data_IF_347853314226
#
_entry.id   IF_347853314226
#
_cell.length_a   1.000
_cell.length_b   1.000
_cell.length_c   1.000
_cell.angle_alpha   90.00
_cell.angle_beta   90.00
_cell.angle_gamma   90.00
#
_symmetry.space_group_name_H-M   'P 1'
#
loop_
_entity.id
_entity.type
_entity.pdbx_description
1 polymer ?
#
# COMPACT_ATOMS: atom_id res chain seq x y z
N UNK A 1 77.87 -8.18 4.06
CA UNK A 1 77.79 -7.31 5.38
C UNK A 1 76.04 -6.75 5.03
N UNK A 2 75.33 -6.26 5.62
CA UNK A 2 73.77 -6.17 5.85
C UNK A 2 73.17 -5.21 4.37
N UNK A 3 71.89 -5.78 3.59
CA UNK A 3 70.52 -5.62 3.89
C UNK A 3 70.40 -4.56 4.70
N UNK A 4 68.94 -3.78 4.39
CA UNK A 4 68.23 -3.67 3.16
C UNK A 4 67.30 -2.62 3.58
N UNK A 5 66.81 -1.44 2.28
CA UNK A 5 65.38 -1.07 2.68
C UNK A 5 64.21 -0.46 3.68
N UNK A 6 64.43 0.67 3.59
CA UNK A 6 63.34 1.65 3.91
C UNK A 6 61.89 0.85 4.29
N UNK A 7 61.35 1.78 5.32
CA UNK A 7 59.60 1.87 5.97
C UNK A 7 59.51 3.20 5.78
N UNK A 8 58.36 3.16 4.87
CA UNK A 8 57.34 4.24 4.52
C UNK A 8 56.11 4.01 5.85
N UNK A 9 56.14 4.99 6.97
CA UNK A 9 55.39 5.04 8.05
C UNK A 9 53.73 5.11 7.13
N UNK A 10 52.89 4.10 6.88
CA UNK A 10 51.48 4.48 6.46
C UNK A 10 50.37 4.81 7.86
N UNK A 11 49.53 6.04 7.62
CA UNK A 11 48.43 6.38 8.39
C UNK A 11 46.96 6.19 7.92
N UNK A 12 46.65 5.34 7.36
CA UNK A 12 45.47 5.49 7.11
C UNK A 12 44.40 5.21 8.20
N UNK A 13 43.46 6.12 8.45
CA UNK A 13 42.52 6.27 9.59
C UNK A 13 41.47 5.83 8.92
N UNK A 14 40.93 4.74 8.79
CA UNK A 14 39.50 4.23 8.50
C UNK A 14 38.45 4.77 9.92
N UNK A 15 37.75 5.81 9.79
CA UNK A 15 36.36 6.11 9.88
C UNK A 15 34.89 5.14 9.69
N UNK A 16 35.25 4.17 10.64
CA UNK A 16 33.40 3.16 10.55
C UNK A 16 32.47 4.23 10.82
N UNK A 17 31.64 4.89 9.45
CA UNK A 17 30.32 5.44 9.71
C UNK A 17 29.46 4.54 9.85
N UNK A 18 28.93 4.64 11.16
CA UNK A 18 27.70 3.35 11.56
C UNK A 18 26.33 4.60 11.36
N UNK A 19 26.28 4.10 9.68
CA UNK A 19 25.16 4.61 8.88
C UNK A 19 23.69 4.32 9.30
N UNK A 20 22.57 4.78 10.61
CA UNK A 20 21.56 4.16 10.65
C UNK A 20 21.12 4.12 9.31
N UNK A 21 20.83 3.25 8.38
CA UNK A 21 19.80 3.24 7.32
C UNK A 21 18.48 3.21 7.96
N UNK A 22 17.97 4.23 7.40
CA UNK A 22 16.58 4.34 7.57
C UNK A 22 15.84 3.83 6.43
N UNK A 23 15.29 2.33 6.95
CA UNK A 23 14.38 1.99 5.96
C UNK A 23 13.24 2.78 6.14
N UNK A 24 12.98 3.35 4.75
CA UNK A 24 11.95 3.47 4.26
C UNK A 24 10.81 2.53 4.76
N UNK A 25 9.73 3.15 5.51
CA UNK A 25 8.61 1.91 5.58
C UNK A 25 7.83 2.03 4.82
N UNK A 26 8.43 0.24 4.39
CA UNK A 26 7.78 -0.46 3.42
C UNK A 26 6.30 -1.20 3.79
N UNK A 27 5.01 -0.59 3.14
CA UNK A 27 3.85 -1.02 3.73
C UNK A 27 4.04 -2.14 4.14
N UNK A 28 3.86 -2.25 5.40
CA UNK A 28 3.93 -3.54 6.20
C UNK A 28 3.11 -5.07 5.84
N UNK A 29 3.33 -6.00 5.74
CA UNK A 29 2.65 -7.24 5.71
C UNK A 29 1.41 -6.79 6.76
N UNK A 30 0.35 -7.09 6.37
CA UNK A 30 -1.29 -7.26 6.87
C UNK A 30 -1.22 -8.45 7.51
N UNK A 31 -1.75 -8.88 8.39
CA UNK A 31 -2.96 -10.46 8.48
C UNK A 31 -4.04 -9.65 8.32
N UNK A 32 -5.23 -10.84 8.35
CA UNK A 32 -6.80 -10.57 8.66
C UNK A 32 -7.05 -9.61 9.44
N UNK A 33 -6.80 -9.78 10.57
CA UNK A 33 -7.10 -9.14 11.50
C UNK A 33 -6.71 -7.87 11.63
N UNK A 34 -5.49 -7.41 10.98
CA UNK A 34 -4.84 -5.86 10.95
C UNK A 34 -5.88 -5.16 9.55
N UNK A 35 -5.77 -6.15 8.49
CA UNK A 35 -6.42 -5.79 7.32
C UNK A 35 -7.87 -5.17 7.50
N UNK A 36 -8.50 -6.21 8.36
CA UNK A 36 -10.02 -5.47 9.67
C UNK A 36 -9.77 -4.01 9.63
N UNK A 37 -9.06 -4.01 10.75
CA UNK A 37 -8.40 -3.06 11.42
C UNK A 37 -8.16 -1.67 10.78
N UNK A 38 -7.70 -2.27 10.43
CA UNK A 38 -6.90 -0.93 8.90
C UNK A 38 -8.94 -0.55 8.23
N UNK A 39 -9.01 -1.37 7.89
CA UNK A 39 -10.41 -1.17 6.73
C UNK A 39 -11.34 -0.01 7.84
N UNK A 40 -11.48 -0.45 9.02
CA UNK A 40 -12.22 0.13 10.37
C UNK A 40 -11.84 1.76 10.53
N UNK A 41 -10.73 1.97 9.83
CA UNK A 41 -10.24 3.02 10.64
C UNK A 41 -11.04 4.71 9.74
N UNK A 42 -11.45 5.45 10.55
CA UNK A 42 -11.68 6.61 10.16
C UNK A 42 -11.23 7.72 8.83
N UNK A 43 -11.21 8.07 8.42
CA UNK A 43 -10.79 8.41 6.97
C UNK A 43 -11.50 9.92 6.74
N UNK A 44 -10.65 10.75 6.59
CA UNK A 44 -10.85 12.35 6.33
C UNK A 44 -11.57 12.16 4.85
N UNK A 45 -12.30 12.59 4.01
CA UNK A 45 -12.94 12.67 2.83
C UNK A 45 -12.13 14.02 2.49
N UNK A 46 -12.78 15.23 2.95
CA UNK A 46 -11.67 16.31 2.05
C UNK A 46 -10.29 15.93 1.98
N UNK A 47 -9.46 15.35 2.84
CA UNK A 47 -7.91 14.96 2.08
C UNK A 47 -7.96 14.32 1.40
N UNK A 48 -8.76 12.96 1.35
CA UNK A 48 -8.39 11.80 0.39
C UNK A 48 -9.35 11.96 -0.67
N UNK A 49 -10.42 12.18 -0.91
CA UNK A 49 -10.83 12.87 -2.31
C UNK A 49 -9.57 12.24 -3.50
N UNK A 50 -10.06 11.70 -4.65
CA UNK A 50 -9.53 11.58 -5.83
C UNK A 50 -7.89 10.89 -5.47
N UNK A 51 -7.67 10.09 -4.41
CA UNK A 51 -6.44 9.82 -4.34
C UNK A 51 -6.51 7.84 -4.12
N UNK A 52 -5.43 7.57 -4.21
CA UNK A 52 -5.29 5.95 -3.80
C UNK A 52 -4.00 5.95 -3.04
N UNK A 53 -4.44 5.46 -2.08
CA UNK A 53 -2.86 5.04 -0.69
C UNK A 53 -3.41 3.88 -0.66
N UNK A 54 -1.75 3.74 -0.26
CA UNK A 54 -1.31 1.79 -0.21
C UNK A 54 -1.64 1.58 1.24
N UNK A 55 -2.47 0.34 1.91
CA UNK A 55 -2.23 0.28 3.05
C UNK A 55 -1.75 -0.53 3.83
N UNK A 56 -0.96 -1.08 2.98
CA UNK A 56 -0.18 -2.95 3.43
C UNK A 56 -0.09 -3.53 2.50
N UNK A 57 0.45 -4.67 2.91
CA UNK A 57 0.41 -5.82 1.50
C UNK A 57 -0.39 -6.78 2.63
N UNK A 58 -0.97 -7.80 2.05
CA UNK A 58 -2.17 -9.01 2.43
C UNK A 58 -1.74 -9.63 1.38
N UNK A 59 -1.36 -11.31 1.82
CA UNK A 59 -0.42 -12.14 1.56
C UNK A 59 0.32 -11.77 0.00
N UNK A 60 1.21 -10.97 0.45
CA UNK A 60 2.38 -10.83 -0.74
C UNK A 60 1.83 -9.52 -1.76
N UNK A 61 0.61 -9.62 -1.92
CA UNK A 61 0.02 -8.39 -2.52
C UNK A 61 -0.52 -6.88 -2.01
N UNK A 62 -0.12 -6.14 -2.64
CA UNK A 62 -0.07 -4.46 -1.75
C UNK A 62 -1.79 -4.24 -2.08
N UNK A 63 -2.66 -3.88 -0.61
CA UNK A 63 -3.56 -3.43 -0.93
C UNK A 63 -3.57 -2.04 -0.63
N UNK A 64 -4.33 -1.38 -1.08
CA UNK A 64 -4.84 -0.02 -1.50
C UNK A 64 -6.07 0.79 -1.28
N UNK A 65 -6.28 1.69 -0.89
CA UNK A 65 -7.76 2.02 -0.85
C UNK A 65 -7.93 3.52 -1.96
N UNK A 66 -8.75 3.19 -2.52
CA UNK A 66 -9.09 4.70 -4.00
C UNK A 66 -10.13 5.03 -3.01
N UNK A 67 -9.64 6.45 -3.44
CA UNK A 67 -11.03 7.16 -2.89
C UNK A 67 -11.94 7.94 -3.98
N UNK A 68 -12.51 7.63 -4.88
CA UNK A 68 -12.99 7.96 -6.16
C UNK A 68 -13.66 8.90 -5.52
N UNK A 69 -14.05 10.63 -6.52
CA UNK A 69 -15.26 11.36 -6.01
C UNK A 69 -15.94 11.75 -6.97
N UNK A 70 -17.21 12.60 -6.97
CA UNK A 70 -17.79 13.11 -8.29
C UNK A 70 -17.90 14.82 -8.17
N UNK A 71 -19.14 14.96 -8.70
CA UNK A 71 -19.41 16.49 -8.78
C UNK A 71 -19.86 17.30 -7.63
N UNK A 72 -19.73 16.33 -6.82
CA UNK A 72 -20.10 16.93 -5.52
C UNK A 72 -19.06 16.42 -4.41
N UNK A 73 -17.65 16.81 -4.18
CA UNK A 73 -16.88 16.59 -3.18
C UNK A 73 -16.52 17.35 -2.16
N UNK A 74 -16.56 17.05 -0.79
CA UNK A 74 -16.10 15.67 -0.59
C UNK A 74 -17.06 15.08 0.23
N UNK A 75 -18.79 15.41 -0.39
CA UNK A 75 -19.62 14.56 0.29
C UNK A 75 -19.90 13.37 -0.34
N UNK A 76 -19.70 13.03 -1.85
CA UNK A 76 -19.76 11.40 -2.33
C UNK A 76 -18.43 11.40 -2.61
N UNK A 77 -17.28 11.36 -1.53
CA UNK A 77 -16.18 10.69 -1.85
C UNK A 77 -16.47 9.51 -1.08
N UNK A 78 -16.16 8.20 -1.98
CA UNK A 78 -16.39 6.66 -1.31
C UNK A 78 -15.06 6.29 -0.97
N UNK A 79 -14.87 5.52 -0.08
CA UNK A 79 -13.04 4.07 0.10
C UNK A 79 -13.77 3.16 -0.87
N UNK A 80 -12.65 2.50 -1.54
CA UNK A 80 -13.02 1.07 -1.83
C UNK A 80 -11.48 0.59 -1.51
N UNK A 81 -11.20 -0.44 -0.88
CA UNK A 81 -10.03 -1.52 -0.38
C UNK A 81 -10.30 -2.21 -1.41
N UNK A 82 -9.02 -2.31 -2.26
CA UNK A 82 -9.05 -3.83 -2.86
C UNK A 82 -7.55 -3.93 -3.10
N UNK A 83 -6.93 -4.99 -3.62
CA UNK A 83 -5.90 -5.21 -4.13
C UNK A 83 -5.01 -4.84 -5.37
N UNK A 84 -3.98 -4.18 -5.62
CA UNK A 84 -3.25 -3.48 -6.49
C UNK A 84 -2.30 -4.68 -7.18
N UNK A 85 -3.41 -5.58 -8.46
CA UNK A 85 -2.87 -6.50 -8.36
C UNK A 85 -1.45 -6.35 -9.97
N UNK A 86 -0.47 -6.83 -9.80
CA UNK A 86 0.25 -7.44 -10.55
C UNK A 86 -0.66 -7.72 -12.19
N UNK A 87 0.57 -7.24 -13.34
CA UNK A 87 -0.57 -6.83 -14.78
C UNK A 87 -0.97 -8.51 -14.72
N UNK A 88 0.05 -9.40 -14.86
CA UNK A 88 -0.14 -10.79 -14.91
C UNK A 88 -0.98 -11.76 -14.24
N UNK A 89 -1.63 -10.76 -12.86
CA UNK A 89 -1.86 -11.76 -11.80
C UNK A 89 -4.14 -11.87 -11.90
N UNK A 90 -4.00 -12.91 -11.67
CA UNK A 90 -5.91 -12.92 -11.75
C UNK A 90 -6.46 -12.60 -10.06
N UNK A 91 -7.67 -12.33 -9.65
CA UNK A 91 -8.01 -11.82 -8.79
C UNK A 91 -7.72 -13.20 -8.02
N UNK A 92 -7.96 -14.42 -8.43
CA UNK A 92 -8.42 -15.83 -7.85
C UNK A 92 -6.90 -16.74 -7.64
N UNK A 93 -5.66 -15.79 -8.43
CA UNK A 93 -4.35 -16.55 -7.91
C UNK A 93 -3.70 -15.82 -6.32
N UNK A 94 -4.39 -14.77 -6.12
CA UNK A 94 -3.99 -14.42 -5.32
C UNK A 94 -5.03 -14.21 -3.63
N UNK A 95 -5.90 -15.45 -3.95
CA UNK A 95 -6.73 -15.86 -2.66
C UNK A 95 -7.89 -13.99 -2.55
N UNK A 96 -8.09 -13.28 -4.16
CA UNK A 96 -8.75 -12.18 -3.63
C UNK A 96 -10.35 -12.45 -4.19
N UNK A 97 -11.38 -11.95 -4.07
CA UNK A 97 -13.01 -12.33 -4.71
C UNK A 97 -12.83 -10.53 -5.45
N UNK A 98 -13.48 -11.39 -6.77
CA UNK A 98 -13.86 -9.94 -7.63
C UNK A 98 -15.42 -9.29 -7.09
N UNK A 99 -14.99 -8.13 -6.77
CA UNK A 99 -16.99 -7.18 -6.53
C UNK A 99 -16.59 -6.52 -7.76
N UNK A 100 -18.14 -6.22 -7.85
CA UNK A 100 -18.39 -4.99 -8.64
C UNK A 100 -19.09 -4.15 -7.39
N UNK A 101 -18.45 -2.78 -8.07
CA UNK A 101 -18.45 -1.79 -6.73
C UNK A 101 -19.46 -0.42 -8.07
N UNK A 102 -20.33 0.50 -7.51
CA UNK A 102 -20.46 1.48 -8.30
C UNK A 102 -19.82 2.38 -7.67
N UNK A 103 -19.16 3.08 -8.56
CA UNK A 103 -18.24 3.77 -8.50
C UNK A 103 -18.75 5.49 -8.84
N UNK A 104 -18.73 6.32 -8.02
CA UNK A 104 -19.50 7.66 -8.41
C UNK A 104 -18.22 8.64 -9.64
N UNK A 105 -18.72 8.98 -10.79
CA UNK A 105 -18.68 9.45 -11.47
C UNK A 105 -19.31 10.61 -12.02
N UNK A 106 -18.80 12.42 -12.02
CA UNK A 106 -19.81 13.30 -12.38
C UNK A 106 -21.00 13.23 -11.82
N UNK A 107 -22.05 13.64 -12.24
CA UNK A 107 -23.77 13.28 -12.07
C UNK A 107 -24.06 11.83 -11.90
N UNK A 108 -23.18 10.57 -12.01
CA UNK A 108 -23.89 9.47 -12.08
C UNK A 108 -22.90 8.60 -11.34
N UNK A 109 -22.97 7.15 -11.25
CA UNK A 109 -23.08 5.98 -10.77
C UNK A 109 -21.99 5.10 -12.13
N UNK A 110 -20.76 3.94 -12.26
CA UNK A 110 -20.46 3.42 -12.96
C UNK A 110 -19.95 2.38 -12.38
N UNK A 111 -20.99 0.99 -12.48
CA UNK A 111 -19.91 -0.39 -12.34
C UNK A 111 -18.57 -0.42 -12.37
N UNK A 112 -17.51 -0.59 -11.97
CA UNK A 112 -16.37 -1.07 -11.82
C UNK A 112 -16.21 -2.52 -10.98
N UNK A 113 -15.12 -3.33 -11.49
CA UNK A 113 -14.91 -4.45 -10.96
C UNK A 113 -13.62 -4.53 -10.25
N UNK A 114 -13.52 -4.60 -8.86
CA UNK A 114 -12.30 -5.07 -8.02
C UNK A 114 -12.08 -5.93 -7.53
N UNK A 115 -10.85 -6.34 -7.58
CA UNK A 115 -10.06 -7.68 -6.79
C UNK A 115 -10.18 -7.15 -5.60
N UNK A 116 -10.88 -7.69 -4.27
CA UNK A 116 -10.36 -7.62 -3.22
C UNK A 116 -10.61 -8.88 -2.43
N UNK A 117 -9.49 -8.41 -0.92
CA UNK A 117 -9.60 -9.58 -0.37
C UNK A 117 -10.61 -10.32 0.30
N UNK A 118 -10.21 -11.45 0.57
CA UNK A 118 -11.48 -12.33 0.94
C UNK A 118 -11.69 -11.83 2.33
N UNK A 119 -11.35 -11.55 3.72
CA UNK A 119 -11.86 -10.78 4.38
C UNK A 119 -12.53 -10.03 4.60
N UNK A 120 -12.12 -8.78 3.75
CA UNK A 120 -13.27 -7.63 3.80
C UNK A 120 -14.41 -7.60 2.82
N UNK A 121 -14.46 -8.86 1.99
CA UNK A 121 -15.58 -9.44 1.41
C UNK A 121 -16.77 -10.57 2.20
N UNK A 122 -16.10 -10.93 3.52
CA UNK A 122 -16.75 -11.36 4.46
C UNK A 122 -17.22 -10.46 5.40
N UNK A 123 -16.93 -9.44 5.76
CA UNK A 123 -17.51 -8.17 6.51
C UNK A 123 -18.30 -7.42 5.92
N UNK A 124 -18.04 -7.31 4.37
CA UNK A 124 -18.21 -6.04 3.48
C UNK A 124 -17.51 -4.75 4.04
N UNK A 125 -16.38 -4.83 4.72
CA UNK A 125 -15.58 -3.28 5.02
C UNK A 125 -14.49 -3.28 3.76
N UNK A 126 -14.85 -3.34 2.76
CA UNK A 126 -14.18 -2.94 1.43
C UNK A 126 -14.63 -1.68 0.87
N UNK A 127 -15.54 -1.16 1.18
CA UNK A 127 -16.55 -0.17 0.84
C UNK A 127 -17.07 0.63 1.66
N UNK A 128 -16.77 1.89 1.83
CA UNK A 128 -17.54 2.60 3.09
C UNK A 128 -18.13 3.90 2.08
N UNK A 129 -18.92 4.84 2.75
CA UNK A 129 -19.34 5.44 1.31
C UNK A 129 -19.39 7.37 3.04
#
# INVERSE_FOLDING_TARGET
MSRNSILVSAAFVALLNAGCAVRASEPGQLDAAALQAQAAKPWDKASLMHTTVVLGSYRGVPVVAEHPCSDVCPQYTVRIIHYQLPADASCASVGGVEKQVLVPIAITVRPKTFCVPEPLVASGAYYAK
#
